data_IF_383852778668
#
_entry.id   IF_383852778668
#
_cell.length_a   1.000
_cell.length_b   1.000
_cell.length_c   1.000
_cell.angle_alpha   90.00
_cell.angle_beta   90.00
_cell.angle_gamma   90.00
#
_symmetry.space_group_name_H-M   'P 1'
#
loop_
_entity.id
_entity.type
_entity.pdbx_description
1 polymer ?
#
# COMPACT_ATOMS: atom_id res chain seq x y z
N UNK A 1 28.28 65.21 -24.06
CA UNK A 1 28.54 63.64 -24.19
C UNK A 1 28.23 62.61 -22.65
N UNK A 2 26.75 62.14 -22.58
CA UNK A 2 26.35 61.59 -21.66
C UNK A 2 26.19 60.30 -22.02
N UNK A 3 26.81 59.25 -21.61
CA UNK A 3 26.17 57.60 -21.30
C UNK A 3 25.62 57.73 -20.30
N UNK A 4 24.67 57.16 -20.19
CA UNK A 4 24.07 56.30 -19.27
C UNK A 4 24.16 54.87 -19.06
N UNK A 5 24.63 54.52 -17.79
CA UNK A 5 24.75 53.43 -17.13
C UNK A 5 23.40 52.59 -16.78
N UNK A 6 23.22 51.51 -17.75
CA UNK A 6 21.64 50.54 -17.33
C UNK A 6 21.99 49.57 -16.63
N UNK A 7 22.03 49.79 -15.20
CA UNK A 7 22.23 48.38 -14.22
C UNK A 7 21.24 47.19 -14.26
N UNK A 8 21.49 46.50 -15.11
CA UNK A 8 20.98 44.94 -15.46
C UNK A 8 20.64 44.57 -13.86
N UNK A 9 19.45 44.77 -13.25
CA UNK A 9 19.12 43.75 -11.97
C UNK A 9 19.28 42.04 -12.90
N UNK A 10 19.96 41.01 -12.54
CA UNK A 10 20.29 39.99 -13.05
C UNK A 10 19.11 39.46 -11.47
N UNK A 11 17.92 38.75 -11.98
CA UNK A 11 17.08 37.74 -11.26
C UNK A 11 17.66 36.90 -10.66
N UNK A 12 17.79 36.27 -10.31
CA UNK A 12 18.64 34.73 -9.96
C UNK A 12 17.65 34.19 -9.91
N UNK A 13 16.91 32.91 -10.45
CA UNK A 13 15.99 32.63 -10.79
C UNK A 13 16.47 31.42 -9.35
N UNK A 14 16.25 31.14 -8.42
CA UNK A 14 16.04 29.59 -7.45
C UNK A 14 15.50 28.73 -8.38
N UNK A 15 16.01 27.71 -8.63
CA UNK A 15 15.04 26.70 -9.20
C UNK A 15 15.03 26.19 -7.70
N UNK A 16 13.36 25.72 -7.11
CA UNK A 16 12.83 25.51 -5.95
C UNK A 16 13.20 23.82 -6.75
N UNK A 17 14.20 22.90 -6.45
CA UNK A 17 14.17 21.56 -6.63
C UNK A 17 12.38 20.90 -5.46
N UNK A 18 11.76 20.72 -6.10
CA UNK A 18 10.82 19.94 -5.51
C UNK A 18 11.36 18.74 -4.61
N UNK A 19 11.50 18.80 -3.27
CA UNK A 19 11.34 17.49 -2.63
C UNK A 19 10.31 16.89 -2.41
N UNK A 20 10.08 16.30 -3.31
CA UNK A 20 8.68 15.17 -3.16
C UNK A 20 8.93 14.41 -2.01
N UNK A 21 8.99 14.52 -0.55
CA UNK A 21 9.28 13.84 -0.04
C UNK A 21 8.41 12.71 0.22
N UNK A 22 9.33 11.48 0.50
CA UNK A 22 8.60 9.77 0.44
C UNK A 22 7.48 9.89 1.29
N UNK A 23 6.11 9.61 0.89
CA UNK A 23 5.58 8.90 2.22
C UNK A 23 5.77 8.72 3.39
N UNK A 24 5.57 8.93 4.86
CA UNK A 24 5.56 8.39 5.86
C UNK A 24 5.26 6.76 6.49
N UNK A 25 5.79 5.94 6.69
CA UNK A 25 4.60 4.33 6.65
C UNK A 25 3.77 4.29 7.10
N UNK A 26 3.22 5.91 8.20
CA UNK A 26 2.12 5.66 8.39
C UNK A 26 0.83 6.52 7.43
N UNK A 27 1.24 7.12 6.23
CA UNK A 27 0.59 7.45 5.65
C UNK A 27 0.36 6.83 4.26
N UNK A 28 1.55 5.84 4.22
CA UNK A 28 1.16 4.48 2.94
C UNK A 28 0.56 3.73 3.72
N UNK A 29 0.38 3.51 4.97
CA UNK A 29 -0.75 2.41 5.49
C UNK A 29 -2.12 3.28 5.33
N UNK A 30 -2.08 4.25 6.21
CA UNK A 30 -3.37 5.10 5.73
C UNK A 30 -3.67 4.78 4.17
N UNK A 31 -3.33 5.21 3.00
CA UNK A 31 -3.45 5.44 1.92
C UNK A 31 -4.41 4.07 1.69
N UNK A 32 -3.25 2.61 1.59
CA UNK A 32 -3.80 1.58 1.02
C UNK A 32 -4.71 1.21 2.09
N UNK A 33 -5.03 1.15 3.55
CA UNK A 33 -6.53 1.03 4.05
C UNK A 33 -7.61 1.91 3.15
N UNK A 34 -7.46 3.04 2.70
CA UNK A 34 -8.59 4.10 2.23
C UNK A 34 -8.54 3.40 0.75
N UNK A 35 -7.41 3.17 0.13
CA UNK A 35 -7.61 2.52 -0.92
C UNK A 35 -8.60 1.02 -0.66
N UNK A 36 -8.52 -0.03 -0.10
CA UNK A 36 -9.27 -1.11 0.44
C UNK A 36 -10.32 -0.67 0.72
N UNK A 37 -11.16 0.16 1.63
CA UNK A 37 -11.85 0.33 1.87
C UNK A 37 -13.18 1.21 0.31
N UNK A 38 -12.29 1.95 -0.09
CA UNK A 38 -13.06 2.74 -0.88
C UNK A 38 -13.60 1.52 -2.17
N UNK A 39 -12.40 0.26 -2.29
CA UNK A 39 -12.67 -0.53 -3.13
C UNK A 39 -13.80 -1.57 -2.87
N UNK A 40 -13.95 -1.88 -1.36
CA UNK A 40 -14.67 -2.46 -1.11
C UNK A 40 -16.25 -2.06 -1.12
N UNK A 41 -16.31 -0.93 -0.83
CA UNK A 41 -17.63 0.02 -0.44
C UNK A 41 -18.47 0.44 -2.53
N UNK A 42 -17.06 0.70 -3.01
CA UNK A 42 -17.86 0.34 -4.51
C UNK A 42 -18.11 -1.36 -5.29
N UNK A 43 -17.43 -1.95 -4.92
CA UNK A 43 -18.15 -3.74 -4.86
C UNK A 43 -18.81 -4.05 -4.59
N UNK A 44 -19.58 -3.66 -3.20
CA UNK A 44 -20.65 -4.02 -2.63
C UNK A 44 -21.65 -2.68 -2.90
N UNK A 45 -21.34 -1.97 -3.90
CA UNK A 45 -23.03 -1.48 -5.06
C UNK A 45 -23.61 -2.59 -5.69
N UNK A 46 -24.05 -3.25 -5.61
CA UNK A 46 -24.61 -4.17 -6.25
C UNK A 46 -26.14 -3.99 -6.30
N UNK A 47 -26.77 -4.63 -7.64
CA UNK A 47 -28.23 -4.56 -7.81
C UNK A 47 -28.52 -5.60 -6.92
N UNK A 48 -29.87 -5.76 -6.53
CA UNK A 48 -30.26 -6.85 -6.24
C UNK A 48 -30.71 -7.94 -7.03
N UNK A 49 -30.41 -8.98 -7.08
CA UNK A 49 -30.69 -9.74 -8.17
C UNK A 49 -31.96 -10.92 -7.93
N UNK A 50 -32.52 -10.50 -6.87
CA UNK A 50 -34.01 -11.33 -6.62
C UNK A 50 -33.54 -12.74 -6.21
N UNK A 51 -32.28 -13.13 -6.36
CA UNK A 51 -32.26 -14.13 -5.05
C UNK A 51 -31.36 -14.06 -4.15
N UNK A 52 -31.74 -14.53 -2.71
CA UNK A 52 -31.66 -13.83 -1.13
C UNK A 52 -30.11 -14.21 -1.29
N UNK A 53 -29.31 -15.59 -1.41
CA UNK A 53 -28.57 -16.42 -1.27
C UNK A 53 -27.19 -15.48 -2.25
N UNK A 54 -26.92 -14.96 -3.09
CA UNK A 54 -26.69 -14.47 -4.25
C UNK A 54 -26.42 -13.15 -4.35
N UNK A 55 -27.28 -12.37 -3.64
CA UNK A 55 -27.45 -11.20 -2.90
C UNK A 55 -26.39 -11.31 -1.15
N UNK A 56 -26.37 -11.63 -1.14
CA UNK A 56 -25.71 -11.83 0.11
C UNK A 56 -24.05 -12.54 -0.20
N UNK A 57 -24.18 -13.16 -1.05
CA UNK A 57 -22.41 -13.55 -1.12
C UNK A 57 -21.88 -12.63 -2.01
N UNK A 58 -22.72 -11.56 -3.13
CA UNK A 58 -22.80 -10.34 -3.41
C UNK A 58 -21.98 -8.93 -2.68
N UNK A 59 -22.59 -9.12 -1.58
CA UNK A 59 -22.02 -8.36 -0.59
C UNK A 59 -20.76 -9.07 0.18
N UNK A 60 -21.02 -10.00 0.16
CA UNK A 60 -19.88 -10.67 1.77
C UNK A 60 -18.69 -10.78 0.80
N UNK A 61 -18.02 -11.37 -0.37
CA UNK A 61 -17.46 -11.70 -0.70
C UNK A 61 -16.54 -10.17 -1.28
N UNK A 62 -17.16 -9.12 -1.67
CA UNK A 62 -16.08 -7.79 -1.89
C UNK A 62 -15.60 -7.62 -0.37
N UNK A 63 -16.83 -7.55 0.73
CA UNK A 63 -16.21 -7.29 2.77
C UNK A 63 -15.40 -7.98 3.10
N UNK A 64 -15.03 -9.45 2.48
CA UNK A 64 -13.83 -10.39 2.71
C UNK A 64 -12.95 -9.35 2.45
N UNK A 65 -13.05 -9.71 0.77
CA UNK A 65 -11.61 -9.06 0.44
C UNK A 65 -11.03 -8.09 0.73
N UNK A 66 -12.31 -6.61 1.62
CA UNK A 66 -11.45 -6.01 1.65
C UNK A 66 -11.06 -6.00 3.24
N UNK A 67 -11.46 -6.36 4.15
CA UNK A 67 -10.77 -6.92 5.21
C UNK A 67 -9.35 -7.84 4.89
N UNK A 68 -9.15 -8.43 3.86
CA UNK A 68 -8.24 -9.29 3.33
C UNK A 68 -6.83 -8.38 3.46
N UNK A 69 -7.10 -7.35 2.27
CA UNK A 69 -6.47 -6.32 2.16
C UNK A 69 -6.07 -5.43 3.15
N UNK A 70 -6.50 -5.15 3.72
CA UNK A 70 -6.43 -4.20 5.20
C UNK A 70 -5.68 -5.12 6.43
N UNK A 71 -5.46 -6.33 6.11
CA UNK A 71 -4.74 -7.59 7.09
C UNK A 71 -3.18 -7.67 6.06
N UNK A 72 -3.22 -7.56 5.25
CA UNK A 72 -1.87 -7.35 4.39
C UNK A 72 -1.24 -5.91 4.86
N UNK A 73 -2.01 -5.05 4.48
CA UNK A 73 -1.50 -3.53 4.89
C UNK A 73 -0.76 -3.53 6.42
N UNK A 74 -1.99 -4.45 7.32
CA UNK A 74 -1.25 -4.88 8.87
C UNK A 74 0.03 -5.66 8.79
N UNK A 75 0.61 -6.59 7.87
CA UNK A 75 1.55 -7.19 7.77
C UNK A 75 2.49 -6.39 6.99
N UNK A 76 2.41 -5.69 6.12
CA UNK A 76 3.37 -4.86 6.10
C UNK A 76 3.85 -3.48 6.76
N UNK A 77 3.25 -3.30 7.43
CA UNK A 77 3.38 -2.07 7.95
C UNK A 77 3.44 -1.91 9.37
N UNK A 78 2.85 -2.90 9.84
CA UNK A 78 2.36 -3.56 11.77
C UNK A 78 3.70 -3.97 11.75
N UNK A 79 4.24 -3.91 13.27
CA UNK A 79 5.19 -4.14 14.02
C UNK A 79 5.30 -5.01 15.27
N UNK A 80 3.27 -5.07 15.83
CA UNK A 80 3.57 -5.95 17.14
C UNK A 80 3.44 -7.40 16.64
N UNK A 81 3.79 -8.51 16.99
CA UNK A 81 3.60 -9.81 16.91
C UNK A 81 2.02 -10.42 16.64
N UNK A 82 1.15 -10.18 17.62
CA UNK A 82 0.01 -10.64 17.90
C UNK A 82 -0.31 -9.92 16.86
N UNK A 83 -0.49 -8.87 16.49
CA UNK A 83 -1.24 -7.79 16.20
C UNK A 83 -1.09 -8.46 14.47
N UNK A 84 0.17 -8.84 14.23
CA UNK A 84 0.21 -9.65 12.83
C UNK A 84 0.04 -10.60 12.45
N UNK A 85 0.12 -12.10 13.88
CA UNK A 85 -1.01 -12.95 13.94
C UNK A 85 -2.25 -13.35 13.63
N UNK A 86 -3.08 -12.22 14.17
CA UNK A 86 -4.37 -12.12 13.88
C UNK A 86 -4.63 -11.27 12.50
N UNK A 87 -3.35 -10.53 11.69
CA UNK A 87 -3.87 -10.20 10.23
C UNK A 87 -3.81 -11.63 9.41
N UNK A 88 -2.33 -12.60 9.78
CA UNK A 88 -2.25 -13.78 9.37
C UNK A 88 -4.36 -14.35 9.38
N UNK A 89 -4.25 -14.68 10.53
CA UNK A 89 -5.70 -15.39 10.77
C UNK A 89 -6.71 -15.15 10.00
N UNK A 90 -6.75 -13.65 10.10
CA UNK A 90 -8.31 -12.74 8.72
C UNK A 90 -8.09 -13.14 7.33
N UNK A 91 -6.34 -13.11 6.87
CA UNK A 91 -6.59 -13.70 5.92
C UNK A 91 -6.79 -15.28 5.39
N UNK A 92 -6.58 -15.72 6.44
CA UNK A 92 -7.05 -17.22 5.71
C UNK A 92 -8.18 -17.63 5.84
N UNK A 93 -9.03 -17.16 7.17
CA UNK A 93 -10.04 -17.31 7.20
C UNK A 93 -11.41 -16.80 6.46
N UNK A 94 -10.96 -15.78 6.25
CA UNK A 94 -11.83 -14.91 4.22
C UNK A 94 -11.39 -15.36 3.49
N UNK A 95 -10.26 -16.14 3.33
CA UNK A 95 -10.23 -16.52 1.94
C UNK A 95 -11.13 -17.86 1.41
N UNK A 96 -11.01 -18.89 3.04
CA UNK A 96 -11.52 -19.65 2.87
C UNK A 96 -13.63 -19.12 2.69
N UNK A 97 -13.97 -18.41 3.54
CA UNK A 97 -15.09 -18.10 2.99
C UNK A 97 -15.70 -17.84 2.16
N UNK A 98 -14.85 -16.60 1.39
CA UNK A 98 -14.78 -16.44 -0.27
C UNK A 98 -15.41 -17.68 -1.15
N UNK A 99 -14.33 -19.16 -0.65
CA UNK A 99 -13.91 -19.92 -1.28
C UNK A 99 -15.39 -21.09 -1.06
N UNK A 100 -15.62 -21.22 0.07
CA UNK A 100 -17.29 -21.79 0.72
C UNK A 100 -18.44 -21.15 0.00
N UNK A 101 -18.24 -19.49 -0.09
CA UNK A 101 -19.54 -18.79 -0.87
C UNK A 101 -19.39 -19.12 -2.23
N UNK A 102 -18.45 -19.35 -2.82
CA UNK A 102 -18.68 -19.65 -4.17
C UNK A 102 -18.97 -20.82 -4.47
N UNK A 103 -18.75 -21.61 -3.66
CA UNK A 103 -18.70 -23.35 -3.49
C UNK A 103 -20.08 -23.58 -3.15
N UNK A 104 -20.81 -22.61 -2.56
CA UNK A 104 -22.27 -23.37 -2.00
C UNK A 104 -23.26 -22.04 -3.20
N UNK A 105 -22.47 -20.87 -4.12
CA UNK A 105 -23.61 -20.95 -5.39
C UNK A 105 -23.11 -21.78 -6.56
N UNK A 106 -22.38 -22.97 -6.37
CA UNK A 106 -22.09 -23.71 -7.69
C UNK A 106 -21.24 -22.78 -8.59
N UNK A 107 -20.42 -21.92 -8.22
CA UNK A 107 -19.24 -20.84 -8.91
C UNK A 107 -17.68 -21.93 -8.48
N UNK A 108 -16.62 -21.85 -9.52
CA UNK A 108 -16.00 -22.50 -9.58
C UNK A 108 -14.65 -20.98 -8.02
N UNK A 109 -14.24 -22.17 -7.09
CA UNK A 109 -13.44 -21.16 -5.88
C UNK A 109 -12.07 -21.02 -6.74
N UNK A 110 -12.08 -19.14 -6.24
CA UNK A 110 -11.15 -18.67 -6.24
C UNK A 110 -9.86 -19.19 -6.28
N UNK A 111 -8.70 -18.98 -6.32
CA UNK A 111 -7.46 -19.68 -6.59
C UNK A 111 -6.95 -18.71 -5.54
N UNK A 112 -6.50 -18.86 -3.96
CA UNK A 112 -5.84 -18.23 -3.92
C UNK A 112 -4.09 -18.29 -3.54
N UNK A 113 -3.28 -18.02 -3.13
CA UNK A 113 -1.77 -17.77 -2.83
C UNK A 113 -2.06 -18.29 -1.60
N UNK A 114 -0.69 -19.03 -1.67
CA UNK A 114 0.02 -19.12 -0.30
C UNK A 114 -0.43 -18.19 0.80
N UNK A 115 -1.41 -17.74 2.09
CA UNK A 115 -1.39 -16.36 2.92
C UNK A 115 0.02 -15.88 3.17
N UNK A 116 0.71 -14.71 2.81
CA UNK A 116 1.89 -13.92 3.17
C UNK A 116 1.91 -13.94 5.03
N UNK A 117 2.85 -15.23 4.63
CA UNK A 117 3.59 -15.33 6.21
C UNK A 117 4.87 -14.92 6.50
N UNK A 118 5.05 -13.58 5.93
CA UNK A 118 6.32 -12.75 6.32
C UNK A 118 6.17 -11.29 5.80
N UNK A 119 6.29 -10.45 5.63
CA UNK A 119 6.39 -9.28 4.84
C UNK A 119 6.96 -9.10 4.18
N UNK A 120 7.31 -9.49 2.70
CA UNK A 120 8.27 -9.18 1.57
C UNK A 120 9.54 -8.07 2.16
N UNK A 121 10.55 -8.30 2.04
CA UNK A 121 11.61 -7.00 2.59
C UNK A 121 11.27 -5.85 1.37
N UNK A 122 11.13 -4.96 1.92
CA UNK A 122 11.03 -4.07 1.30
C UNK A 122 12.60 -3.79 0.50
N UNK A 123 13.01 -3.07 -0.54
CA UNK A 123 14.09 -3.69 -1.53
C UNK A 123 15.38 -2.92 -0.51
N UNK A 124 16.18 -3.62 -0.45
CA UNK A 124 16.91 -2.90 0.52
C UNK A 124 18.00 -2.41 -0.68
N UNK A 125 17.94 -1.53 -0.79
CA UNK A 125 18.76 -0.23 -1.28
C UNK A 125 19.80 -0.31 -1.39
N UNK A 126 20.42 -0.67 -2.19
CA UNK A 126 22.24 -1.14 -2.07
C UNK A 126 23.07 -0.10 -1.21
N UNK A 127 23.05 0.28 0.33
CA UNK A 127 24.29 0.84 0.69
C UNK A 127 25.82 0.62 0.96
N UNK A 128 25.99 1.19 -0.88
CA UNK A 128 27.34 1.21 -0.75
C UNK A 128 28.28 1.70 0.44
N UNK A 129 29.03 0.77 0.74
CA UNK A 129 29.76 1.21 2.28
C UNK A 129 30.57 2.33 1.77
N UNK A 130 30.50 3.60 2.76
CA UNK A 130 30.94 4.44 2.35
C UNK A 130 32.60 4.11 2.33
N UNK A 131 33.52 4.05 1.88
CA UNK A 131 35.02 4.03 2.23
C UNK A 131 35.59 5.11 2.79
N UNK A 132 35.89 4.77 4.04
CA UNK A 132 36.58 5.97 4.93
C UNK A 132 38.31 5.51 4.99
N UNK A 133 38.82 6.61 5.33
CA UNK A 133 40.36 6.63 5.58
C UNK A 133 41.18 7.07 3.85
N UNK A 134 41.71 8.22 3.40
CA UNK A 134 42.67 8.87 4.67
C UNK A 134 42.96 10.80 4.71
N UNK A 135 42.75 10.90 5.69
CA UNK A 135 43.09 12.15 5.03
C UNK A 135 45.04 12.46 5.28
N UNK A 136 44.84 13.09 4.46
CA UNK A 136 46.40 14.44 4.65
C UNK A 136 47.32 13.82 5.13
N UNK A 137 48.83 14.17 4.36
CA UNK A 137 49.39 15.27 4.37
C UNK A 137 50.71 15.21 3.34
N UNK A 138 51.34 16.51 3.04
CA UNK A 138 52.68 16.93 2.19
C UNK A 138 53.21 16.95 2.84
N UNK A 139 54.46 15.98 1.54
CA UNK A 139 56.08 17.01 1.73
C UNK A 139 56.49 16.50 0.41
#
# INVERSE_FOLDING_TARGET
MWRTLRWVTAVSAATAAAWAGALTPQQAFQAENDAAMQKMMADMEVKPSGDIDRDFAAMMIPHHQGAIDMAVAQLRYGKNEQMRRIAQEIIVEQQQEIAAMHLALGEPAPTFGPAPTQPSPLTAVPTTPAASAAHRHSH
#
